data_IF_228274595459
#
_entry.id   IF_228274595459
#
_cell.length_a   1.000
_cell.length_b   1.000
_cell.length_c   1.000
_cell.angle_alpha   90.00
_cell.angle_beta   90.00
_cell.angle_gamma   90.00
#
_symmetry.space_group_name_H-M   'P 1'
#
loop_
_entity.id
_entity.type
_entity.pdbx_description
1 polymer ?
#
# COMPACT_ATOMS: atom_id res chain seq x y z
N UNK A 1 8.48 13.22 18.07
CA UNK A 1 7.47 14.52 16.86
C UNK A 1 8.22 13.70 15.32
N UNK A 2 7.42 12.69 15.09
CA UNK A 2 8.04 12.47 13.63
C UNK A 2 6.86 11.25 13.32
N UNK A 3 6.23 11.30 11.63
CA UNK A 3 6.54 11.89 11.09
C UNK A 3 5.91 10.90 9.54
N UNK A 4 5.09 11.24 8.66
CA UNK A 4 4.17 10.11 7.97
C UNK A 4 4.19 10.30 6.54
N UNK A 5 4.73 9.01 5.59
CA UNK A 5 5.40 9.07 4.21
C UNK A 5 4.71 8.24 3.40
N UNK A 6 4.47 8.35 2.08
CA UNK A 6 3.99 7.41 1.11
C UNK A 6 5.10 6.19 0.49
N UNK A 7 4.85 5.17 0.41
CA UNK A 7 5.61 4.29 -0.01
C UNK A 7 5.41 3.09 -1.50
N UNK A 8 6.18 2.94 -1.96
CA UNK A 8 6.22 2.06 -3.41
C UNK A 8 7.50 0.71 -3.33
N UNK A 9 6.72 -0.52 -3.58
CA UNK A 9 7.80 -1.41 -3.43
C UNK A 9 8.73 -1.64 -4.39
N UNK A 10 9.88 -1.47 -4.56
CA UNK A 10 11.35 -1.91 -5.19
C UNK A 10 12.56 -1.30 -4.40
N UNK A 11 12.90 -2.65 -3.35
CA UNK A 11 14.20 -2.12 -2.10
C UNK A 11 15.69 -1.65 -3.46
N UNK A 12 16.08 -0.42 -3.17
CA UNK A 12 17.00 0.23 -3.79
C UNK A 12 17.74 0.91 -2.48
N UNK A 13 18.86 0.08 -2.15
CA UNK A 13 19.57 0.76 -1.12
C UNK A 13 19.83 1.77 -1.79
N UNK A 14 19.53 2.71 -1.66
CA UNK A 14 20.22 4.23 -1.81
C UNK A 14 20.88 5.16 -0.80
N UNK A 15 22.65 5.02 -1.01
CA UNK A 15 23.19 5.60 -0.30
C UNK A 15 23.51 6.92 -0.87
N UNK A 16 23.59 8.17 -0.51
CA UNK A 16 23.89 9.45 -0.48
C UNK A 16 25.78 10.04 -0.37
N UNK A 17 26.61 9.81 -1.69
CA UNK A 17 27.82 10.43 -1.40
C UNK A 17 28.34 11.27 -1.82
N UNK A 18 28.98 12.30 -1.29
CA UNK A 18 29.96 13.29 -2.07
C UNK A 18 28.46 13.96 -3.00
N UNK A 19 27.25 14.46 -2.89
CA UNK A 19 26.43 15.41 -3.28
C UNK A 19 25.76 13.89 -4.37
N UNK A 20 25.83 13.38 -4.65
CA UNK A 20 25.26 11.98 -5.74
C UNK A 20 24.69 11.10 -4.95
N UNK A 21 23.54 10.73 -5.35
CA UNK A 21 22.84 9.49 -5.40
C UNK A 21 23.39 8.54 -6.25
N UNK A 22 23.96 7.74 -5.34
CA UNK A 22 24.10 6.15 -5.69
C UNK A 22 23.46 4.90 -5.49
N UNK A 23 23.21 4.00 -6.06
CA UNK A 23 22.36 2.72 -6.24
C UNK A 23 23.07 1.81 -5.36
N UNK A 24 23.42 1.33 -4.60
CA UNK A 24 24.18 0.47 -4.06
C UNK A 24 24.00 -0.91 -4.19
N UNK A 25 22.74 -1.73 -4.25
CA UNK A 25 22.38 -2.71 -4.72
C UNK A 25 20.89 -2.72 -5.19
N UNK A 26 20.99 -3.78 -6.77
CA UNK A 26 19.65 -4.04 -6.99
C UNK A 26 19.08 -5.11 -7.00
N UNK A 27 18.37 -5.58 -6.24
CA UNK A 27 17.86 -6.28 -5.99
C UNK A 27 16.50 -6.47 -7.10
N UNK A 28 16.62 -7.43 -8.17
CA UNK A 28 15.58 -7.89 -9.43
C UNK A 28 14.70 -8.08 -8.39
N UNK A 29 13.75 -7.45 -8.30
CA UNK A 29 12.47 -7.40 -7.61
C UNK A 29 11.33 -7.58 -9.14
N UNK A 30 10.31 -9.19 -8.81
CA UNK A 30 9.54 -9.31 -9.38
C UNK A 30 8.19 -8.74 -10.06
N UNK A 31 8.52 -8.67 -11.23
CA UNK A 31 7.43 -7.40 -11.96
C UNK A 31 7.37 -6.02 -11.97
N UNK A 32 7.55 -5.17 -13.34
CA UNK A 32 7.87 -3.82 -13.21
C UNK A 32 6.31 -3.54 -11.89
N UNK A 33 6.45 -2.37 -11.24
CA UNK A 33 5.61 -1.77 -10.12
C UNK A 33 4.29 -1.21 -11.24
N UNK A 34 3.55 -1.32 -11.03
CA UNK A 34 2.46 -0.58 -12.43
C UNK A 34 1.96 1.06 -11.62
N UNK A 35 1.09 1.20 -11.80
CA UNK A 35 0.02 2.42 -11.55
C UNK A 35 -0.04 2.69 -10.00
N UNK A 36 -0.07 1.65 -9.15
CA UNK A 36 -0.61 1.83 -7.76
C UNK A 36 -0.15 2.23 -6.79
N UNK A 37 -0.49 3.05 -6.12
CA UNK A 37 0.59 3.85 -5.06
C UNK A 37 -0.46 3.29 -3.56
N UNK A 38 0.28 3.67 -2.26
CA UNK A 38 -0.07 3.67 -1.24
C UNK A 38 0.37 4.39 -0.34
N UNK A 39 -1.08 5.22 0.93
CA UNK A 39 -0.39 6.37 1.63
C UNK A 39 -0.49 5.85 2.86
N UNK A 40 0.53 5.99 3.76
CA UNK A 40 0.76 5.51 4.86
C UNK A 40 -0.09 6.58 6.06
N UNK A 41 -0.84 6.27 6.55
CA UNK A 41 -1.85 6.73 7.53
C UNK A 41 -1.58 6.42 9.32
N UNK A 42 -0.05 6.07 9.36
CA UNK A 42 0.53 5.51 10.36
C UNK A 42 1.75 4.98 10.52
N UNK A 43 2.61 5.07 11.09
CA UNK A 43 3.86 4.65 11.12
C UNK A 43 4.06 3.00 10.88
N UNK A 44 4.46 2.78 9.60
CA UNK A 44 4.37 1.28 9.16
C UNK A 44 5.96 0.52 8.85
N UNK A 45 6.68 0.56 9.72
CA UNK A 45 8.05 0.28 9.60
C UNK A 45 8.17 -1.44 8.55
N UNK A 46 6.79 -2.03 8.85
CA UNK A 46 6.63 -3.42 7.94
C UNK A 46 6.80 -2.92 6.56
N UNK A 47 6.69 -1.78 5.82
CA UNK A 47 6.57 -1.23 4.70
C UNK A 47 8.24 -0.48 4.13
N UNK A 48 9.03 -0.58 5.06
CA UNK A 48 10.50 0.12 4.69
C UNK A 48 11.52 -0.56 3.75
N UNK A 49 11.08 -2.17 4.32
CA UNK A 49 12.12 -3.22 3.55
C UNK A 49 11.22 -3.84 2.28
N UNK A 50 9.90 -3.28 2.04
CA UNK A 50 8.96 -3.24 0.41
C UNK A 50 8.51 -2.82 0.05
N UNK A 51 9.23 -1.17 0.18
CA UNK A 51 8.49 -0.16 -0.01
C UNK A 51 9.42 1.28 0.36
N UNK A 52 9.65 1.65 -1.30
CA UNK A 52 10.18 2.80 -1.80
C UNK A 52 9.67 3.98 -1.09
N UNK A 53 9.81 4.92 -0.75
CA UNK A 53 8.81 6.23 -0.28
C UNK A 53 9.71 7.26 -1.30
N UNK A 54 8.57 7.62 -2.21
CA UNK A 54 8.28 8.65 -3.30
C UNK A 54 8.11 9.86 -2.52
N UNK A 55 7.40 10.59 -2.06
CA UNK A 55 6.77 11.35 -1.49
C UNK A 55 6.11 11.80 -0.17
N UNK A 56 5.52 12.89 0.14
CA UNK A 56 4.55 13.17 1.48
C UNK A 56 3.92 14.11 0.63
N UNK A 57 2.50 13.55 1.95
CA UNK A 57 1.15 14.21 1.72
C UNK A 57 1.18 15.93 2.55
N UNK A 58 1.26 17.27 2.12
CA UNK A 58 1.76 18.10 1.95
C UNK A 58 0.87 18.82 2.93
N UNK A 59 -0.63 18.78 1.85
CA UNK A 59 -2.04 19.18 2.63
C UNK A 59 -3.10 17.97 2.57
N UNK A 60 -4.11 18.25 2.83
CA UNK A 60 -5.07 17.32 2.84
C UNK A 60 -5.32 16.20 3.76
N UNK A 61 -4.30 15.76 4.63
CA UNK A 61 -4.19 14.48 5.38
C UNK A 61 -5.38 14.01 6.25
N UNK A 62 -6.53 15.06 6.64
CA UNK A 62 -7.84 15.06 7.22
C UNK A 62 -8.14 14.25 6.31
N UNK A 63 -8.60 14.25 5.04
CA UNK A 63 -8.85 13.73 3.39
C UNK A 63 -8.94 12.28 3.62
N UNK A 64 -7.42 11.98 4.00
CA UNK A 64 -6.86 10.75 3.79
C UNK A 64 -7.29 9.93 5.38
N UNK A 65 -6.96 10.57 6.18
CA UNK A 65 -7.88 9.93 7.17
C UNK A 65 -9.61 9.64 7.66
N UNK A 66 -10.19 10.27 6.85
CA UNK A 66 -11.66 10.80 6.30
C UNK A 66 -11.83 9.16 5.22
N UNK A 67 -11.17 9.03 4.29
CA UNK A 67 -11.09 7.68 3.43
C UNK A 67 -9.93 6.30 4.20
N UNK A 68 -9.65 6.24 5.34
CA UNK A 68 -9.33 5.49 5.99
C UNK A 68 -9.46 4.33 6.79
N UNK A 69 -11.29 5.94 7.05
CA UNK A 69 -12.30 4.90 8.36
C UNK A 69 -13.66 4.75 7.72
N UNK A 70 -13.54 4.56 5.94
CA UNK A 70 -14.55 4.09 5.45
C UNK A 70 -14.70 2.84 5.73
N UNK A 71 -16.44 2.40 6.05
CA UNK A 71 -16.32 1.02 5.96
C UNK A 71 -15.59 -0.12 4.70
N UNK A 72 -14.88 -1.18 5.27
CA UNK A 72 -14.62 -1.66 3.86
C UNK A 72 -15.32 -2.97 4.73
N UNK A 73 -15.18 -3.80 3.33
CA UNK A 73 -15.37 -5.83 3.74
C UNK A 73 -14.45 -6.40 5.16
N UNK A 74 -14.85 -6.52 5.84
CA UNK A 74 -14.49 -7.59 7.14
C UNK A 74 -13.76 -8.65 6.55
N UNK A 75 -12.79 -8.45 7.02
CA UNK A 75 -11.50 -9.70 6.87
C UNK A 75 -11.88 -11.02 7.79
N UNK A 76 -12.05 -12.29 6.70
CA UNK A 76 -12.59 -13.50 7.50
C UNK A 76 -11.63 -14.68 7.51
N UNK A 77 -10.76 -14.49 7.01
CA UNK A 77 -9.14 -15.18 6.75
C UNK A 77 -8.82 -16.17 8.49
N UNK A 78 -8.95 -15.70 9.41
CA UNK A 78 -8.80 -16.03 11.09
C UNK A 78 -10.14 -17.30 10.68
N UNK A 79 -11.19 -17.59 10.41
CA UNK A 79 -12.11 -18.04 10.68
C UNK A 79 -11.87 -19.66 10.20
N UNK A 80 -11.97 -20.90 10.90
CA UNK A 80 -11.65 -21.75 10.75
C UNK A 80 -12.63 -22.43 9.40
N UNK A 81 -13.82 -22.33 9.24
CA UNK A 81 -14.38 -22.37 8.09
C UNK A 81 -13.80 -21.82 7.25
N UNK A 82 -13.39 -20.60 6.84
CA UNK A 82 -12.53 -20.16 5.26
C UNK A 82 -11.31 -20.82 5.90
N UNK A 83 -10.84 -20.98 6.14
CA UNK A 83 -9.40 -21.86 5.79
C UNK A 83 -9.72 -23.46 5.70
N UNK A 84 -10.51 -23.79 6.02
CA UNK A 84 -11.19 -25.36 5.48
C UNK A 84 -11.87 -25.28 3.80
N UNK A 85 -12.13 -24.25 3.87
CA UNK A 85 -12.87 -23.84 2.40
C UNK A 85 -12.02 -23.46 1.81
N UNK A 86 -11.02 -22.71 2.12
CA UNK A 86 -9.91 -22.43 0.80
C UNK A 86 -8.62 -23.79 1.14
N UNK A 87 -8.49 -24.64 1.80
CA UNK A 87 -7.88 -25.85 1.43
C UNK A 87 -8.21 -26.82 1.03
N UNK A 88 -10.08 -26.59 0.79
CA UNK A 88 -10.96 -27.64 -0.10
C UNK A 88 -10.91 -27.02 -1.56
N UNK A 89 -10.27 -26.16 -1.99
CA UNK A 89 -10.37 -25.15 -3.44
C UNK A 89 -11.62 -24.60 -3.67
N UNK A 90 -12.73 -24.70 -2.58
CA UNK A 90 -13.57 -23.70 -2.76
C UNK A 90 -13.49 -22.22 -3.69
N UNK A 91 -14.54 -22.57 -4.67
CA UNK A 91 -13.81 -21.25 -5.24
C UNK A 91 -14.85 -19.71 -4.89
N UNK A 92 -15.46 -19.88 -3.99
CA UNK A 92 -15.90 -19.12 -3.37
C UNK A 92 -15.77 -18.54 -1.98
N UNK A 93 -14.67 -19.14 -1.48
CA UNK A 93 -13.57 -18.59 -0.57
C UNK A 93 -12.37 -17.40 -0.99
N UNK A 94 -11.86 -18.01 -2.64
CA UNK A 94 -11.39 -17.40 -2.94
C UNK A 94 -11.62 -16.15 -3.54
N UNK A 95 -12.76 -16.18 -4.06
CA UNK A 95 -13.27 -15.04 -4.48
C UNK A 95 -13.75 -14.04 -3.44
N UNK A 96 -14.18 -14.92 -2.36
CA UNK A 96 -14.27 -13.92 -0.96
C UNK A 96 -13.35 -13.00 -0.17
N UNK A 97 -12.08 -13.80 -0.66
CA UNK A 97 -11.33 -13.30 -0.08
C UNK A 97 -10.58 -11.80 -0.70
N UNK A 98 -10.48 -11.92 -2.11
CA UNK A 98 -10.20 -10.79 -3.09
C UNK A 98 -10.89 -9.78 -2.92
N UNK A 99 -12.49 -9.82 -2.11
CA UNK A 99 -13.07 -9.01 -2.11
C UNK A 99 -12.96 -8.12 -0.27
N UNK A 100 -11.93 -9.04 0.26
CA UNK A 100 -11.75 -8.16 1.59
C UNK A 100 -11.04 -6.93 1.63
N UNK A 101 -11.40 -6.09 2.45
CA UNK A 101 -11.06 -4.73 2.61
C UNK A 101 -11.23 -3.90 1.82
N UNK A 102 -12.36 -4.27 0.79
CA UNK A 102 -12.90 -3.44 -0.48
C UNK A 102 -13.59 -1.86 0.80
N UNK A 103 -13.28 -0.79 0.14
CA UNK A 103 -14.48 -0.10 0.78
C UNK A 103 -15.99 -0.37 0.00
N UNK A 104 -17.20 -0.10 0.94
CA UNK A 104 -18.31 -0.38 0.35
C UNK A 104 -18.66 0.94 -0.82
N UNK A 105 -18.23 2.25 -0.15
CA UNK A 105 -18.66 3.66 -0.69
C UNK A 105 -17.02 3.52 -1.61
N UNK A 106 -17.06 3.45 -3.01
CA UNK A 106 -16.31 3.81 -4.27
C UNK A 106 -15.45 5.04 -3.87
N UNK A 107 -14.25 4.72 -3.57
CA UNK A 107 -13.36 6.56 -3.56
C UNK A 107 -13.11 6.61 -5.06
N UNK A 108 -13.37 7.72 -5.78
CA UNK A 108 -13.00 8.09 -6.45
C UNK A 108 -11.54 9.59 -6.90
N UNK A 109 -10.40 9.40 -7.47
CA UNK A 109 -9.52 10.29 -7.47
C UNK A 109 -10.37 10.97 -9.16
N UNK A 110 -11.08 11.92 -9.38
CA UNK A 110 -11.59 12.94 -10.37
C UNK A 110 -10.52 13.43 -11.07
N UNK A 111 -9.36 13.90 -10.96
CA UNK A 111 -8.57 14.83 -11.06
C UNK A 111 -7.63 14.85 -10.72
N UNK A 112 -6.04 14.76 -11.28
CA UNK A 112 -4.69 15.03 -10.72
C UNK A 112 -3.73 15.60 -11.51
N UNK A 113 -2.92 16.57 -11.42
CA UNK A 113 -1.93 17.43 -12.10
C UNK A 113 -0.75 17.81 -11.11
N UNK A 114 0.32 18.51 -11.75
CA UNK A 114 1.48 19.39 -11.10
C UNK A 114 0.78 20.65 -10.84
N UNK A 115 1.22 21.20 -9.50
CA UNK A 115 0.96 22.36 -9.33
C UNK A 115 2.47 23.39 -9.47
N UNK A 116 2.27 24.56 -10.47
CA UNK A 116 3.51 25.05 -10.45
C UNK A 116 3.74 26.57 -9.53
#
# INVERSE_FOLDING_TARGET
>A
MRREEVAFGSVADLTFRLGKLEIDQEEVGTDPNGTEFVIATKDSPELDTSSLVIGRVIEGIEVVQKISQVKTVQENTSSPYFKVAKLIGDKRAVVAERGFNRPYSKVVVTNCGVIQ
#
